data_IF_667750645380
#
_entry.id   IF_667750645380
#
_cell.length_a   1.000
_cell.length_b   1.000
_cell.length_c   1.000
_cell.angle_alpha   90.00
_cell.angle_beta   90.00
_cell.angle_gamma   90.00
#
_symmetry.space_group_name_H-M   'P 1'
#
loop_
_entity.id
_entity.type
_entity.pdbx_description
1 polymer ?
#
# COMPACT_ATOMS: atom_id res chain seq x y z
N UNK A 1 17.61 -6.86 15.26
CA UNK A 1 17.54 -5.88 14.20
C UNK A 1 18.46 -5.71 13.23
N UNK A 2 18.05 -5.98 11.93
CA UNK A 2 18.94 -6.02 10.52
C UNK A 2 18.44 -4.96 10.11
N UNK A 3 19.51 -4.10 8.79
CA UNK A 3 18.79 -2.88 8.49
C UNK A 3 19.08 -3.29 6.89
N UNK A 4 18.95 -3.00 5.93
CA UNK A 4 19.25 -3.22 4.46
C UNK A 4 19.29 -1.79 3.49
N UNK A 5 20.64 -1.47 2.92
CA UNK A 5 20.06 -0.06 1.57
C UNK A 5 20.19 -0.67 0.34
N UNK A 6 19.12 -1.08 -0.18
CA UNK A 6 19.01 -1.49 -1.55
C UNK A 6 18.79 -0.57 -2.45
N UNK A 7 19.58 -0.64 -3.81
CA UNK A 7 19.39 0.15 -5.20
C UNK A 7 18.85 -0.54 -5.50
N UNK A 8 17.18 0.06 -5.71
CA UNK A 8 16.63 -0.35 -7.04
C UNK A 8 16.18 0.31 -8.32
N UNK A 9 17.16 1.17 -8.25
CA UNK A 9 17.30 2.07 -9.77
C UNK A 9 15.56 2.61 -10.05
N UNK A 10 14.69 2.87 -9.12
CA UNK A 10 13.60 3.03 -9.38
C UNK A 10 12.58 1.91 -10.52
N UNK A 11 13.22 0.85 -10.56
CA UNK A 11 12.73 -0.26 -11.42
C UNK A 11 11.54 -1.22 -10.30
N UNK A 12 10.73 -1.19 -10.66
CA UNK A 12 9.87 -2.85 -10.33
C UNK A 12 10.65 -3.58 -10.19
N UNK A 13 10.31 -4.39 -8.61
CA UNK A 13 11.30 -5.28 -7.70
C UNK A 13 10.73 -6.14 -6.95
N UNK A 14 11.39 -7.33 -6.66
CA UNK A 14 10.61 -8.07 -5.16
C UNK A 14 12.18 -8.11 -4.38
N UNK A 15 12.12 -7.89 -3.31
CA UNK A 15 12.81 -8.07 -2.06
C UNK A 15 12.92 -9.84 -1.91
N UNK A 16 13.59 -10.61 -1.97
CA UNK A 16 13.36 -11.91 -1.55
C UNK A 16 14.44 -12.19 0.14
N UNK A 17 13.76 -12.93 1.15
CA UNK A 17 14.55 -13.21 1.86
C UNK A 17 14.50 -14.71 2.91
N UNK A 18 15.52 -15.07 2.85
CA UNK A 18 15.74 -16.53 3.41
C UNK A 18 15.99 -16.06 4.73
N UNK A 19 14.49 -16.45 5.79
CA UNK A 19 14.70 -16.34 7.00
C UNK A 19 14.94 -17.85 7.90
N UNK A 20 15.49 -18.00 8.74
CA UNK A 20 15.50 -19.07 9.76
C UNK A 20 15.72 -18.98 11.23
N UNK A 21 14.78 -19.46 11.78
CA UNK A 21 14.82 -20.13 13.72
C UNK A 21 14.97 -21.45 14.15
N UNK A 22 15.19 -21.38 15.09
CA UNK A 22 15.56 -22.75 15.95
C UNK A 22 14.87 -23.75 15.66
N UNK A 23 13.28 -23.50 14.90
CA UNK A 23 12.17 -24.29 15.06
C UNK A 23 11.08 -23.98 15.39
N UNK A 24 11.19 -23.15 16.60
CA UNK A 24 10.09 -22.12 17.60
C UNK A 24 9.11 -21.22 16.14
N UNK A 25 7.96 -21.06 16.32
CA UNK A 25 7.41 -20.24 15.80
C UNK A 25 7.66 -18.96 16.12
N UNK A 26 8.75 -17.86 15.39
CA UNK A 26 8.99 -16.30 15.81
C UNK A 26 8.38 -15.57 14.51
N UNK A 27 7.11 -14.56 15.23
CA UNK A 27 7.03 -12.95 14.76
C UNK A 27 7.93 -12.23 14.21
N UNK A 28 7.86 -12.45 12.78
CA UNK A 28 8.92 -11.73 11.81
C UNK A 28 8.54 -10.07 11.59
N UNK A 29 8.85 -9.12 11.77
CA UNK A 29 8.44 -7.94 11.22
C UNK A 29 9.78 -7.41 9.65
N UNK A 30 8.83 -7.22 8.51
CA UNK A 30 9.95 -6.54 7.59
C UNK A 30 8.78 -5.19 6.85
N UNK A 31 10.22 -4.09 7.34
CA UNK A 31 9.54 -2.77 6.46
C UNK A 31 10.14 -2.68 5.38
N UNK A 32 10.01 -1.62 4.32
CA UNK A 32 10.36 -1.62 3.69
C UNK A 32 10.11 0.48 3.13
N UNK A 33 10.84 1.38 3.15
CA UNK A 33 10.65 2.27 3.34
C UNK A 33 11.77 3.06 2.37
N UNK A 34 11.17 4.66 1.68
CA UNK A 34 12.22 5.35 0.97
C UNK A 34 12.94 5.99 2.00
N UNK A 35 14.41 6.13 1.92
CA UNK A 35 14.85 6.56 3.41
C UNK A 35 15.03 8.33 3.17
N UNK A 36 15.17 9.12 1.43
CA UNK A 36 14.62 10.68 1.99
C UNK A 36 13.77 11.05 2.84
N UNK A 37 12.77 9.62 2.70
CA UNK A 37 11.20 10.28 2.87
C UNK A 37 10.26 9.03 3.54
N UNK A 38 10.86 8.86 5.00
CA UNK A 38 10.46 7.93 5.61
C UNK A 38 9.04 7.53 5.73
N UNK A 39 8.42 8.47 5.69
CA UNK A 39 6.95 8.19 5.80
C UNK A 39 6.09 7.84 4.67
N UNK A 40 7.14 7.42 3.39
CA UNK A 40 6.75 6.97 1.90
C UNK A 40 7.08 5.26 2.24
N UNK A 41 5.86 4.22 3.10
CA UNK A 41 6.26 2.65 3.29
C UNK A 41 5.89 2.11 1.95
N UNK A 42 6.93 1.26 1.37
CA UNK A 42 6.26 0.45 0.56
C UNK A 42 6.45 -1.17 0.44
N UNK A 43 6.47 -1.50 1.51
CA UNK A 43 6.04 -2.26 1.78
C UNK A 43 5.82 -2.50 3.39
N UNK A 44 4.95 -3.14 4.19
CA UNK A 44 5.14 -3.57 5.88
C UNK A 44 4.48 -4.62 5.79
N UNK A 45 4.80 -5.74 6.88
CA UNK A 45 4.37 -6.92 6.77
C UNK A 45 4.90 -8.12 8.44
N UNK A 46 4.34 -8.93 8.98
CA UNK A 46 4.34 -9.73 9.98
C UNK A 46 4.68 -11.12 9.14
N UNK A 47 5.17 -11.83 9.68
CA UNK A 47 5.34 -13.32 8.75
C UNK A 47 5.23 -14.04 10.66
N UNK A 48 4.99 -15.25 10.35
CA UNK A 48 5.25 -16.20 11.15
C UNK A 48 6.35 -17.13 10.77
N UNK A 49 7.77 -17.17 11.42
CA UNK A 49 8.63 -18.22 10.56
C UNK A 49 8.84 -19.25 11.18
N UNK A 50 8.70 -20.49 10.92
CA UNK A 50 8.95 -21.50 11.66
C UNK A 50 10.33 -22.26 11.09
N UNK A 51 11.45 -22.85 11.28
CA UNK A 51 12.69 -23.45 10.82
C UNK A 51 13.43 -22.32 9.69
N UNK A 52 12.85 -22.62 8.20
CA UNK A 52 13.59 -21.67 7.45
C UNK A 52 12.64 -21.64 6.16
N UNK A 53 11.97 -20.01 6.48
CA UNK A 53 11.20 -19.95 5.00
C UNK A 53 11.71 -18.70 4.02
N UNK A 54 10.99 -18.91 3.05
CA UNK A 54 11.37 -18.18 1.86
C UNK A 54 10.28 -16.71 1.94
N UNK A 55 10.84 -15.64 1.99
CA UNK A 55 9.68 -14.32 2.53
C UNK A 55 9.90 -13.78 0.72
N UNK A 56 8.74 -13.35 0.02
CA UNK A 56 9.21 -12.66 -0.84
C UNK A 56 8.21 -11.38 -0.62
N UNK A 57 8.95 -10.14 -0.87
CA UNK A 57 8.05 -8.53 -0.89
C UNK A 57 8.38 -7.95 -2.11
N UNK A 58 7.14 -7.60 -2.37
CA UNK A 58 6.92 -7.27 -4.13
C UNK A 58 6.90 -6.03 -3.99
N UNK A 59 7.38 -4.45 -5.08
CA UNK A 59 7.50 -3.78 -5.07
C UNK A 59 7.82 -3.12 -6.52
N UNK A 60 6.25 -2.89 -7.03
CA UNK A 60 5.86 -2.74 -8.42
C UNK A 60 5.93 -1.18 -8.83
N UNK A 61 6.35 -0.35 -7.72
CA UNK A 61 6.52 0.93 -7.68
C UNK A 61 8.42 1.16 -6.28
N UNK A 62 8.82 1.51 -6.65
CA UNK A 62 10.58 1.53 -5.83
C UNK A 62 11.08 2.90 -5.86
N UNK A 63 11.55 3.02 -4.89
CA UNK A 63 12.08 4.67 -4.91
C UNK A 63 13.90 4.21 -5.46
N UNK A 64 14.16 5.09 -5.81
CA UNK A 64 15.69 4.77 -5.85
C UNK A 64 16.58 4.23 -5.31
N UNK A 65 16.89 4.57 -3.42
CA UNK A 65 17.29 3.35 -2.40
C UNK A 65 15.75 3.25 -1.86
N UNK A 66 15.99 1.67 -1.67
CA UNK A 66 15.07 1.06 -0.92
C UNK A 66 16.10 0.93 0.58
N UNK A 67 15.65 1.28 1.94
CA UNK A 67 16.23 1.32 3.00
C UNK A 67 15.46 0.11 3.64
N UNK A 68 15.23 -0.98 4.04
CA UNK A 68 14.59 -2.12 4.40
C UNK A 68 15.38 -2.27 5.89
N UNK A 69 14.42 -2.65 7.15
CA UNK A 69 14.31 -3.08 8.14
C UNK A 69 13.59 -4.20 8.51
N UNK A 70 14.32 -5.30 9.02
CA UNK A 70 14.24 -6.91 9.58
C UNK A 70 13.88 -6.89 11.57
N UNK A 71 13.01 -7.55 11.70
CA UNK A 71 13.01 -7.47 13.94
C UNK A 71 12.35 -8.74 13.85
N UNK A 72 12.38 -9.15 14.96
CA UNK A 72 11.40 -10.28 15.57
C UNK A 72 11.12 -9.56 16.69
N UNK A 73 9.49 -9.83 16.90
CA UNK A 73 9.27 -9.53 18.07
C UNK A 73 10.01 -9.90 19.15
N UNK A 74 9.56 -9.54 20.70
CA UNK A 74 10.43 -9.70 21.54
C UNK A 74 12.03 -10.10 21.87
N UNK A 75 12.31 -9.70 20.17
CA UNK A 75 13.91 -9.97 20.28
C UNK A 75 14.07 -11.45 20.34
N UNK A 76 13.02 -11.83 19.95
CA UNK A 76 13.03 -13.76 19.71
C UNK A 76 14.43 -14.44 18.56
N UNK A 77 15.24 -14.74 18.73
CA UNK A 77 16.43 -15.18 17.62
C UNK A 77 15.94 -15.53 16.41
N UNK A 78 15.75 -15.09 15.44
CA UNK A 78 16.36 -15.11 14.34
C UNK A 78 17.59 -14.82 13.39
N UNK A 79 17.81 -15.77 12.22
CA UNK A 79 18.98 -15.25 11.57
C UNK A 79 18.43 -15.64 9.67
N UNK A 80 19.11 -14.08 8.84
CA UNK A 80 18.53 -13.85 7.75
C UNK A 80 19.59 -13.87 7.38
N UNK A 81 19.84 -15.25 6.20
CA UNK A 81 20.55 -15.85 5.59
C UNK A 81 20.85 -15.39 4.12
N UNK A 82 20.05 -14.79 3.56
CA UNK A 82 19.64 -14.40 2.11
C UNK A 82 18.71 -12.93 2.18
N UNK A 83 19.20 -11.76 1.34
CA UNK A 83 18.60 -10.57 1.30
C UNK A 83 18.89 -10.72 -0.57
N UNK A 84 18.07 -10.86 -1.53
CA UNK A 84 18.33 -10.79 -2.53
C UNK A 84 16.95 -10.02 -3.58
N UNK A 85 17.75 -9.13 -4.59
CA UNK A 85 16.71 -8.13 -5.26
C UNK A 85 16.40 -9.20 -6.79
N UNK A 86 15.06 -8.89 -7.10
CA UNK A 86 14.67 -9.98 -8.14
C UNK A 86 14.14 -8.83 -9.20
N UNK A 87 14.37 -8.90 -10.48
CA UNK A 87 13.15 -8.13 -11.03
C UNK A 87 11.65 -8.10 -10.66
N UNK A 88 10.77 -7.74 -11.15
CA UNK A 88 9.27 -7.70 -11.25
C UNK A 88 8.99 -7.22 -12.48
N UNK A 89 7.93 -8.31 -13.09
CA UNK A 89 7.67 -7.61 -13.94
C UNK A 89 5.90 -7.39 -13.36
N UNK A 90 6.31 -5.98 -13.58
CA UNK A 90 4.95 -5.02 -12.74
C UNK A 90 4.15 -4.47 -14.15
N UNK A 91 3.14 -4.83 -14.85
CA UNK A 91 2.17 -4.40 -15.71
C UNK A 91 2.29 -2.53 -15.27
N UNK A 92 2.42 -1.99 -16.10
CA UNK A 92 2.21 0.00 -16.10
C UNK A 92 0.85 -0.15 -16.62
N UNK A 93 0.29 0.33 -16.21
CA UNK A 93 -1.35 0.94 -16.32
C UNK A 93 -0.98 2.07 -17.43
N UNK A 94 -1.89 2.18 -18.70
CA UNK A 94 -2.14 2.92 -19.26
C UNK A 94 -3.39 3.95 -19.21
N UNK A 95 -4.37 3.29 -18.19
CA UNK A 95 -5.71 3.99 -17.82
C UNK A 95 -4.93 5.49 -16.96
N UNK A 96 -5.82 6.56 -17.32
CA UNK A 96 -5.75 7.95 -16.69
C UNK A 96 -5.94 7.54 -15.22
N UNK A 97 -7.02 6.89 -14.98
CA UNK A 97 -7.54 7.11 -13.16
C UNK A 97 -6.59 6.15 -12.81
N UNK A 98 -5.93 5.20 -13.16
CA UNK A 98 -5.28 3.82 -12.88
C UNK A 98 -4.01 4.86 -12.31
N UNK A 99 -3.12 5.15 -13.58
CA UNK A 99 -2.33 6.02 -13.45
C UNK A 99 -2.04 7.44 -12.46
N UNK A 100 -3.25 8.00 -12.27
CA UNK A 100 -3.52 8.88 -11.32
C UNK A 100 -3.61 8.68 -10.03
N UNK A 101 -4.14 7.43 -9.80
CA UNK A 101 -4.16 6.52 -8.25
C UNK A 101 -3.11 6.42 -7.66
N UNK A 102 -2.24 5.57 -8.58
CA UNK A 102 -0.66 5.19 -8.47
C UNK A 102 0.32 6.40 -7.78
N UNK A 103 0.22 7.59 -8.76
CA UNK A 103 1.21 8.51 -8.65
C UNK A 103 0.25 9.27 -7.34
N UNK A 104 -0.59 9.57 -7.16
CA UNK A 104 -1.32 10.17 -5.82
C UNK A 104 -1.13 9.35 -4.45
N UNK A 105 -1.39 7.93 -4.86
CA UNK A 105 -0.52 7.16 -3.79
C UNK A 105 0.83 7.02 -3.34
N UNK A 106 1.73 6.87 -4.32
CA UNK A 106 2.79 6.83 -4.15
C UNK A 106 3.31 8.77 -3.31
N UNK A 107 2.95 9.94 -3.81
CA UNK A 107 3.15 10.71 -3.36
C UNK A 107 2.48 11.63 -2.28
N UNK A 108 1.44 10.94 -1.56
CA UNK A 108 0.01 11.26 -0.37
C UNK A 108 1.18 11.56 0.79
N UNK A 109 2.55 10.86 1.30
CA UNK A 109 2.99 11.32 2.19
C UNK A 109 4.09 12.62 2.43
N UNK A 110 4.04 13.17 1.33
CA UNK A 110 4.37 14.38 0.81
C UNK A 110 3.47 15.51 0.69
N UNK A 111 2.35 15.51 0.22
CA UNK A 111 1.41 16.48 -0.57
C UNK A 111 0.60 17.56 0.77
N UNK A 112 0.47 18.00 0.53
CA UNK A 112 -0.26 18.93 1.68
C UNK A 112 -2.04 18.42 1.40
N UNK A 113 -2.29 18.86 2.29
CA UNK A 113 -4.25 19.01 2.57
C UNK A 113 -4.59 20.34 1.07
N UNK A 114 -5.40 19.35 0.34
CA UNK A 114 -5.49 20.37 -1.32
C UNK A 114 -6.33 19.56 -2.15
N UNK A 115 -7.21 19.90 -3.34
CA UNK A 115 -7.70 19.13 -4.05
C UNK A 115 -6.57 19.04 -5.28
N UNK A 116 -6.92 17.93 -5.51
CA UNK A 116 -6.06 17.00 -6.79
C UNK A 116 -6.64 16.30 -7.90
N UNK A 117 -6.27 17.03 -9.31
CA UNK A 117 -6.76 16.45 -10.55
C UNK A 117 -5.95 15.71 -11.41
N UNK A 118 -6.17 15.41 -12.44
CA UNK A 118 -5.05 14.86 -13.51
C UNK A 118 -6.30 15.07 -14.60
N UNK A 119 -5.06 15.21 -16.05
CA UNK A 119 -6.07 15.20 -17.06
C UNK A 119 -6.57 13.43 -17.39
N UNK A 120 -7.73 13.87 -17.95
CA UNK A 120 -8.77 12.67 -18.40
C UNK A 120 -9.14 12.07 -17.22
N UNK A 121 -8.81 12.47 -16.16
CA UNK A 121 -10.01 11.85 -14.82
C UNK A 121 -10.99 12.62 -14.44
N UNK A 122 -11.84 11.66 -14.40
CA UNK A 122 -13.39 12.39 -14.11
C UNK A 122 -13.38 13.27 -12.56
N UNK A 123 -12.58 12.38 -11.71
CA UNK A 123 -12.83 12.88 -10.47
C UNK A 123 -11.75 13.22 -9.67
N UNK A 124 -11.95 14.32 -8.66
CA UNK A 124 -11.03 14.80 -7.91
C UNK A 124 -10.66 14.64 -6.50
N UNK A 125 -9.00 14.31 -6.44
CA UNK A 125 -8.79 13.67 -4.76
C UNK A 125 -8.87 15.07 -4.01
N UNK A 126 -9.69 15.02 -3.10
CA UNK A 126 -9.81 16.13 -2.17
C UNK A 126 -9.05 15.38 -0.78
N UNK A 127 -7.96 16.00 -0.45
CA UNK A 127 -6.77 15.39 -0.12
C UNK A 127 -7.27 16.52 1.76
N UNK A 128 -7.22 15.83 2.60
CA UNK A 128 -7.70 16.85 4.07
C UNK A 128 -6.72 16.17 4.94
N UNK A 129 -6.69 17.03 6.20
CA UNK A 129 -5.98 16.38 7.33
C UNK A 129 -6.53 15.49 8.02
N UNK A 130 -8.02 15.32 8.10
CA UNK A 130 -8.68 14.43 8.40
C UNK A 130 -10.03 14.33 7.82
N UNK A 131 -10.83 13.45 7.84
CA UNK A 131 -12.21 13.35 7.26
C UNK A 131 -13.35 13.06 8.43
N UNK A 132 -14.53 13.76 8.30
CA UNK A 132 -15.19 13.81 9.42
C UNK A 132 -16.43 13.05 9.24
N UNK A 133 -17.00 12.66 9.97
CA UNK A 133 -18.77 12.30 9.83
C UNK A 133 -19.36 13.47 10.54
N UNK A 134 -21.11 13.86 9.73
CA UNK A 134 -21.70 14.38 9.80
C UNK A 134 -21.62 15.06 11.47
N UNK A 135 -21.69 14.23 12.70
CA UNK A 135 -21.19 14.55 14.10
C UNK A 135 -19.81 15.06 14.60
N UNK A 136 -19.02 15.21 13.35
CA UNK A 136 -17.75 15.89 13.72
C UNK A 136 -16.81 14.92 14.33
N UNK A 137 -17.37 13.46 14.41
CA UNK A 137 -15.70 12.58 15.05
C UNK A 137 -15.38 11.96 13.74
N UNK A 138 -14.26 11.83 13.77
CA UNK A 138 -13.39 11.58 12.63
C UNK A 138 -13.87 10.15 12.04
N UNK A 139 -14.17 10.38 10.70
CA UNK A 139 -14.43 9.02 9.78
C UNK A 139 -13.92 7.88 10.23
N UNK A 140 -13.90 6.52 10.35
CA UNK A 140 -13.52 5.04 10.45
C UNK A 140 -12.55 5.09 9.03
N UNK A 141 -12.81 5.39 8.18
CA UNK A 141 -12.36 4.51 6.99
C UNK A 141 -11.78 6.51 6.07
N UNK A 142 -10.04 5.49 5.80
CA UNK A 142 -9.27 6.22 5.19
C UNK A 142 -9.38 7.58 3.93
N UNK A 143 -10.72 6.93 3.01
CA UNK A 143 -10.91 7.15 1.96
C UNK A 143 -12.30 6.93 2.25
N UNK A 144 -13.29 7.68 1.47
CA UNK A 144 -14.50 7.97 0.39
C UNK A 144 -15.00 8.51 -0.11
N UNK A 145 -15.79 8.33 -1.20
CA UNK A 145 -16.49 8.89 -2.69
C UNK A 145 -17.67 9.23 -2.02
N UNK A 146 -17.92 10.72 -2.89
CA UNK A 146 -19.02 11.23 -2.75
C UNK A 146 -20.22 11.05 -3.37
N UNK A 147 -21.17 10.72 -2.67
CA UNK A 147 -22.26 10.28 -3.75
C UNK A 147 -22.95 11.14 -4.54
N UNK A 148 -22.96 12.39 -4.68
CA UNK A 148 -22.86 13.02 -5.74
C UNK A 148 -22.25 13.79 -6.59
N UNK A 149 -21.19 14.05 -6.38
CA UNK A 149 -19.94 14.91 -6.79
C UNK A 149 -19.09 13.68 -7.25
N UNK A 150 -18.23 13.96 -8.30
CA UNK A 150 -16.72 13.19 -8.73
C UNK A 150 -15.69 13.37 -7.84
N UNK A 151 -16.16 13.30 -6.58
CA UNK A 151 -15.15 13.55 -5.36
C UNK A 151 -14.92 12.73 -4.57
N UNK A 152 -13.40 11.98 -4.27
CA UNK A 152 -12.63 11.12 -3.37
C UNK A 152 -12.14 12.35 -1.74
N UNK A 153 -12.59 11.44 -1.33
CA UNK A 153 -12.28 12.82 0.45
C UNK A 153 -10.91 11.34 0.58
N UNK A 154 -9.57 12.12 1.15
CA UNK A 154 -8.64 11.45 1.49
C UNK A 154 -8.14 11.77 2.63
N UNK A 155 -7.97 11.19 3.94
CA UNK A 155 -7.56 11.30 4.95
C UNK A 155 -6.15 10.95 5.18
N UNK A 156 -5.14 12.46 5.03
CA UNK A 156 -3.89 12.66 5.46
C UNK A 156 -2.83 11.70 6.12
N UNK A 157 -4.24 11.98 7.49
CA UNK A 157 -3.33 11.16 8.93
C UNK A 157 -3.74 9.60 9.04
N UNK A 158 -4.59 9.15 8.29
CA UNK A 158 -4.60 7.35 7.95
C UNK A 158 -4.36 7.31 6.68
N UNK A 159 -3.68 8.05 5.88
CA UNK A 159 -2.84 7.57 4.71
C UNK A 159 -1.42 7.86 5.03
N UNK A 160 -0.83 8.42 5.85
CA UNK A 160 0.36 8.53 6.59
C UNK A 160 0.79 7.65 7.01
N UNK A 161 0.06 6.83 7.75
CA UNK A 161 0.14 5.63 8.23
C UNK A 161 0.21 4.03 7.26
N UNK A 162 -0.42 4.51 6.16
CA UNK A 162 -0.34 3.44 5.15
C UNK A 162 0.83 3.39 4.18
N UNK A 163 1.03 1.93 3.76
CA UNK A 163 1.84 2.01 2.87
C UNK A 163 1.75 2.43 1.61
N UNK A 164 2.04 2.67 0.43
CA UNK A 164 1.68 2.89 -1.16
C UNK A 164 0.57 1.98 -1.70
N UNK A 165 0.93 0.52 -1.32
CA UNK A 165 0.22 -0.82 -1.90
C UNK A 165 -1.37 -0.51 -1.33
N UNK A 166 -1.49 -0.43 0.32
CA UNK A 166 -2.73 0.24 1.14
C UNK A 166 -3.23 1.37 0.12
N UNK A 167 -2.36 2.30 0.28
CA UNK A 167 -3.20 3.33 -0.39
C UNK A 167 -3.92 3.38 -1.65
N UNK A 168 -3.36 2.42 -2.19
CA UNK A 168 -3.75 2.10 -4.34
C UNK A 168 -4.82 1.22 -4.04
N UNK A 169 -5.05 0.48 -2.86
CA UNK A 169 -6.43 -0.46 -2.73
C UNK A 169 -7.03 0.75 -2.58
N UNK A 170 -7.03 1.14 -1.87
CA UNK A 170 -8.29 1.64 -0.91
C UNK A 170 -8.49 3.12 -2.20
N UNK A 171 -8.10 3.50 -2.97
CA UNK A 171 -8.31 4.80 -4.41
C UNK A 171 -8.82 3.75 -5.21
N UNK A 172 -8.52 2.60 -5.49
CA UNK A 172 -9.25 1.72 -6.70
C UNK A 172 -10.65 1.21 -5.65
N UNK A 173 -10.58 0.94 -4.35
CA UNK A 173 -12.08 0.67 -4.24
C UNK A 173 -13.23 1.77 -4.58
N UNK A 174 -12.47 2.86 -4.37
CA UNK A 174 -13.52 4.60 -4.33
C UNK A 174 -14.00 4.68 -5.79
N UNK A 175 -12.52 4.40 -6.18
CA UNK A 175 -13.14 4.61 -7.81
C UNK A 175 -13.55 3.99 -8.30
N UNK A 176 -13.96 2.20 -7.88
CA UNK A 176 -14.69 1.35 -8.18
C UNK A 176 -16.37 1.74 -8.19
N UNK A 177 -16.97 2.15 -7.14
CA UNK A 177 -18.25 2.34 -6.52
C UNK A 177 -18.66 3.42 -7.84
N UNK A 178 -18.19 4.39 -8.45
CA UNK A 178 -18.77 5.46 -9.14
C UNK A 178 -18.23 5.09 -10.65
N UNK A 179 -17.03 4.29 -10.99
CA UNK A 179 -16.49 4.38 -12.33
C UNK A 179 -16.25 3.00 -13.03
N UNK A 180 -16.95 2.22 -11.83
CA UNK A 180 -16.47 0.51 -12.64
C UNK A 180 -17.55 -0.25 -12.43
N UNK A 181 -18.17 -0.10 -10.89
CA UNK A 181 -19.53 -0.53 -10.77
C UNK A 181 -20.68 -1.01 -11.31
N UNK A 182 -21.33 -1.91 -12.24
CA UNK A 182 -22.66 -1.89 -11.98
C UNK A 182 -23.32 -1.46 -11.16
N UNK A 183 -23.12 -1.78 -9.90
CA UNK A 183 -23.96 -1.36 -8.66
C UNK A 183 -23.29 -0.48 -7.94
N UNK A 184 -23.24 0.76 -8.10
CA UNK A 184 -22.33 1.40 -7.37
C UNK A 184 -22.46 2.06 -5.64
N UNK A 185 -23.36 1.13 -5.01
CA UNK A 185 -23.74 0.62 -4.03
C UNK A 185 -23.12 -0.34 -3.39
N UNK A 186 -23.07 -1.49 -4.58
CA UNK A 186 -22.24 -2.43 -4.02
C UNK A 186 -21.09 -2.53 -3.57
N UNK A 187 -20.05 -2.80 -2.31
CA UNK A 187 -18.83 -2.52 -1.09
C UNK A 187 -18.34 -4.23 -2.28
N UNK A 188 -19.04 -5.36 -2.33
CA UNK A 188 -18.30 -6.40 -2.35
C UNK A 188 -17.61 -6.69 -4.02
N UNK A 189 -18.46 -5.64 -4.77
CA UNK A 189 -18.63 -5.04 -6.41
C UNK A 189 -17.27 -4.47 -6.45
N UNK A 190 -16.55 -3.29 -5.79
CA UNK A 190 -15.82 -2.21 -5.17
C UNK A 190 -14.51 -2.89 -5.07
N UNK A 191 -14.72 -3.87 -4.04
CA UNK A 191 -13.28 -4.39 -3.59
C UNK A 191 -12.58 -5.78 -4.52
N UNK A 192 -14.08 -6.39 -5.02
CA UNK A 192 -13.60 -7.37 -6.37
C UNK A 192 -12.78 -6.51 -7.22
N UNK A 193 -13.55 -5.28 -7.90
CA UNK A 193 -13.25 -4.42 -9.27
C UNK A 193 -11.83 -3.96 -8.98
N UNK A 194 -11.89 -3.37 -7.73
CA UNK A 194 -10.47 -2.86 -7.20
C UNK A 194 -9.44 -3.65 -7.15
N UNK A 195 -9.52 -5.06 -6.05
CA UNK A 195 -8.68 -6.18 -6.03
C UNK A 195 -8.21 -6.37 -7.65
N UNK A 196 -9.34 -6.94 -8.60
CA UNK A 196 -8.70 -6.78 -9.64
C UNK A 196 -7.53 -6.21 -10.95
N UNK A 197 -7.74 -5.04 -10.24
CA UNK A 197 -6.65 -4.03 -10.94
C UNK A 197 -5.79 -4.22 -10.60
N UNK A 198 -5.44 -3.78 -8.85
CA UNK A 198 -4.62 -3.88 -7.62
C UNK A 198 -3.33 -5.13 -8.35
N UNK A 199 -4.08 -6.42 -8.67
CA UNK A 199 -3.59 -7.32 -8.58
C UNK A 199 -2.90 -7.51 -10.20
N UNK A 200 -3.20 -7.10 -10.89
CA UNK A 200 -3.02 -6.81 -12.51
C UNK A 200 -1.49 -5.83 -12.56
N UNK A 201 -1.71 -5.12 -11.49
CA UNK A 201 -0.49 -3.91 -11.80
C UNK A 201 0.95 -4.96 -10.40
N UNK A 202 0.82 -6.32 -10.03
CA UNK A 202 1.62 -7.15 -9.48
C UNK A 202 1.66 -6.28 -7.76
N UNK A 203 0.53 -5.84 -7.49
CA UNK A 203 0.91 -5.60 -5.85
C UNK A 203 0.61 -6.34 -5.14
N UNK A 204 1.33 -6.88 -3.55
CA UNK A 204 0.85 -8.13 -3.04
C UNK A 204 -0.26 -8.30 -2.30
N UNK A 205 -1.04 -9.15 -2.41
CA UNK A 205 -1.97 -9.47 -2.05
C UNK A 205 -2.23 -9.36 -0.16
N UNK A 206 -1.25 -9.67 0.38
CA UNK A 206 -1.46 -9.62 1.76
C UNK A 206 -1.26 -7.87 2.00
N UNK A 207 -0.84 -6.73 1.59
CA UNK A 207 -1.45 -5.56 2.07
C UNK A 207 -2.61 -5.16 1.29
N UNK A 208 -3.27 -5.81 0.46
CA UNK A 208 -4.78 -5.29 0.10
C UNK A 208 -5.45 -6.19 1.31
N UNK A 209 -5.50 -7.37 1.67
CA UNK A 209 -5.72 -7.66 3.08
C UNK A 209 -5.94 -7.17 4.06
N UNK A 210 -4.49 -6.50 4.58
CA UNK A 210 -4.12 -5.77 5.95
C UNK A 210 -5.25 -4.31 5.75
N UNK A 211 -5.18 -3.72 4.42
CA UNK A 211 -5.74 -2.63 4.05
C UNK A 211 -7.30 -2.52 4.43
N UNK A 212 -8.03 -3.92 4.04
CA UNK A 212 -9.50 -3.83 3.86
C UNK A 212 -9.71 -4.21 5.50
N UNK A 213 -8.91 -4.82 6.16
CA UNK A 213 -8.87 -5.62 7.68
C UNK A 213 -8.87 -4.21 8.59
N UNK A 214 -8.14 -3.58 8.58
CA UNK A 214 -8.29 -2.03 9.07
C UNK A 214 -8.89 -1.45 9.13
N UNK A 215 -10.13 -1.17 8.17
CA UNK A 215 -11.35 -0.57 7.66
C UNK A 215 -12.32 -1.24 8.04
N UNK A 216 -12.32 -2.98 8.62
CA UNK A 216 -13.64 -2.87 9.09
C UNK A 216 -13.29 -3.17 10.26
N UNK A 217 -12.52 -2.87 11.46
CA UNK A 217 -12.42 -2.69 12.64
C UNK A 217 -13.29 -1.38 13.13
#
# INVERSE_FOLDING_TARGET
MEQYLVNTAKKPCAVNFIITTDGSQVPVYIVGYDPINPNTLYFRSRFRITGTEEVTMRCPQSPRMLKIIVWSEGNLPYRLSSVKLLPLNALKSQEPVVMFVEKFSRQAGRLWPGNYTADNVPFTIQYKRNIYTDTGKDHPTPARIHTELPIIQVSKSKFNQMTIPERVIILLHEVAHNFINYDQDSEKESDHNGLNIYNQLGYPKIEAINAFADIMQ
#
